data_IF_935051908592
#
_entry.id   IF_935051908592
#
_cell.length_a   1.000
_cell.length_b   1.000
_cell.length_c   1.000
_cell.angle_alpha   90.00
_cell.angle_beta   90.00
_cell.angle_gamma   90.00
#
_symmetry.space_group_name_H-M   'P 1'
#
loop_
_entity.id
_entity.type
_entity.pdbx_description
1 polymer ?
#
# COMPACT_ATOMS: atom_id res chain seq x y z
N UNK A 1 -3.21 16.45 -27.03
CA UNK A 1 -4.50 15.95 -26.17
C UNK A 1 -3.37 15.36 -25.08
N UNK A 2 -3.64 15.91 -23.83
CA UNK A 2 -2.87 14.96 -22.75
C UNK A 2 -3.96 14.12 -21.96
N UNK A 3 -3.70 12.56 -22.46
CA UNK A 3 -4.44 11.47 -21.84
C UNK A 3 -4.96 11.94 -20.01
N UNK A 4 -6.54 12.18 -19.60
CA UNK A 4 -6.48 12.57 -18.50
C UNK A 4 -5.86 11.07 -17.34
N UNK A 5 -5.15 12.01 -16.29
CA UNK A 5 -4.17 11.12 -15.65
C UNK A 5 -5.41 10.70 -14.88
N UNK A 6 -4.81 9.29 -14.66
CA UNK A 6 -5.46 8.21 -14.04
C UNK A 6 -5.77 8.42 -12.61
N UNK A 7 -6.69 8.85 -11.95
CA UNK A 7 -7.10 9.28 -10.96
C UNK A 7 -6.60 7.68 -9.43
N UNK A 8 -6.03 7.97 -8.60
CA UNK A 8 -5.88 6.59 -7.47
C UNK A 8 -7.00 6.15 -7.12
N UNK A 9 -7.90 7.24 -6.96
CA UNK A 9 -9.34 7.40 -6.08
C UNK A 9 -10.35 5.88 -6.73
N UNK A 10 -9.52 5.42 -7.95
CA UNK A 10 -10.67 4.92 -8.80
C UNK A 10 -9.96 3.10 -8.76
N UNK A 11 -8.73 3.29 -8.21
CA UNK A 11 -8.33 1.83 -8.29
C UNK A 11 -8.75 1.31 -7.33
N UNK A 12 -9.47 -0.25 -7.74
CA UNK A 12 -10.20 -1.12 -6.39
C UNK A 12 -9.62 -2.49 -6.46
N UNK A 13 -8.26 -2.40 -6.78
CA UNK A 13 -7.26 -3.70 -6.77
C UNK A 13 -6.26 -3.56 -6.85
N UNK A 14 -5.08 -4.41 -6.52
CA UNK A 14 -3.55 -3.85 -6.64
C UNK A 14 -3.27 -3.97 -7.71
N UNK A 15 -3.82 -4.54 -8.89
CA UNK A 15 -3.41 -4.53 -10.22
C UNK A 15 -3.45 -3.33 -10.71
N UNK A 16 -4.55 -2.65 -10.43
CA UNK A 16 -5.00 -1.50 -10.61
C UNK A 16 -3.47 -0.47 -10.44
N UNK A 17 -3.00 -0.24 -9.30
CA UNK A 17 -1.84 0.26 -9.14
C UNK A 17 -0.56 -0.03 -10.40
N UNK A 18 -0.41 -1.39 -10.21
CA UNK A 18 0.56 -1.95 -10.99
C UNK A 18 0.59 -1.39 -12.54
N UNK A 19 -1.02 -1.52 -13.19
CA UNK A 19 -0.77 -1.25 -14.39
C UNK A 19 -1.12 0.42 -14.73
N UNK A 20 -0.98 1.23 -13.72
CA UNK A 20 -0.82 2.60 -13.83
C UNK A 20 0.42 3.20 -13.19
N UNK A 21 1.14 2.43 -12.98
CA UNK A 21 2.53 2.92 -12.15
C UNK A 21 3.51 3.73 -12.31
N UNK A 22 3.44 3.61 -13.82
CA UNK A 22 4.58 5.29 -14.48
C UNK A 22 3.71 6.04 -14.12
N UNK A 23 2.26 6.44 -13.98
CA UNK A 23 2.12 8.04 -13.61
C UNK A 23 1.48 8.14 -11.89
N UNK A 24 2.42 7.08 -10.86
CA UNK A 24 2.00 7.17 -10.12
C UNK A 24 3.03 8.59 -9.28
N UNK A 25 3.08 8.89 -8.18
CA UNK A 25 4.08 9.95 -7.22
C UNK A 25 5.39 8.69 -7.40
N UNK A 26 6.66 9.21 -6.74
CA UNK A 26 7.72 8.34 -6.20
C UNK A 26 7.43 7.17 -5.42
N UNK A 27 7.13 8.23 -4.49
CA UNK A 27 6.64 7.65 -3.53
C UNK A 27 5.73 6.37 -3.62
N UNK A 28 4.61 6.39 -3.93
CA UNK A 28 3.30 5.51 -4.00
C UNK A 28 3.96 4.43 -5.24
N UNK A 29 4.52 5.08 -5.91
CA UNK A 29 5.28 3.81 -7.06
C UNK A 29 6.40 3.23 -5.73
N UNK A 30 7.69 3.39 -5.07
CA UNK A 30 7.94 2.72 -4.55
C UNK A 30 7.57 1.91 -3.86
N UNK A 31 6.19 2.51 -2.80
CA UNK A 31 5.32 1.51 -2.34
C UNK A 31 4.53 0.24 -3.05
N UNK A 32 4.46 0.66 -4.63
CA UNK A 32 4.14 -0.43 -5.32
C UNK A 32 5.23 -1.73 -5.40
N UNK A 33 6.50 -1.12 -5.68
CA UNK A 33 7.59 -1.40 -5.72
C UNK A 33 7.97 -2.74 -4.51
N UNK A 34 7.84 -2.09 -3.68
CA UNK A 34 8.00 -3.20 -2.40
C UNK A 34 6.84 -4.04 -2.27
N UNK A 35 5.90 -3.89 -2.59
CA UNK A 35 4.77 -5.07 -2.72
C UNK A 35 4.50 -5.87 -3.68
N UNK A 36 5.62 -5.50 -5.20
CA UNK A 36 6.18 -6.85 -5.87
C UNK A 36 6.89 -7.64 -5.25
N UNK A 37 8.01 -6.84 -4.56
CA UNK A 37 8.69 -7.71 -4.14
C UNK A 37 8.57 -8.66 -2.58
N UNK A 38 7.74 -8.14 -2.20
CA UNK A 38 7.02 -8.97 -0.99
C UNK A 38 6.03 -9.85 -1.53
N UNK A 39 5.43 -10.10 -2.92
CA UNK A 39 4.52 -10.92 -3.53
C UNK A 39 5.78 -11.88 -4.19
N UNK A 40 6.89 -11.62 -4.32
CA UNK A 40 8.38 -12.53 -5.14
C UNK A 40 7.95 -12.19 -6.79
N UNK A 41 7.03 -11.50 -7.01
CA UNK A 41 6.72 -11.66 -8.70
C UNK A 41 6.88 -10.63 -9.14
N UNK A 42 7.50 -10.25 -10.19
CA UNK A 42 6.60 -8.88 -11.48
C UNK A 42 5.65 -9.20 -11.97
N UNK A 43 5.16 -10.73 -11.97
CA UNK A 43 3.47 -10.09 -12.90
C UNK A 43 2.57 -10.00 -12.01
N UNK A 44 1.74 -9.04 -12.35
CA UNK A 44 0.56 -8.06 -11.92
C UNK A 44 -0.62 -8.76 -11.75
N UNK A 45 -1.11 -10.16 -12.20
CA UNK A 45 -1.97 -10.79 -11.92
C UNK A 45 -1.87 -11.87 -10.69
N UNK A 46 -0.65 -12.07 -10.51
CA UNK A 46 0.06 -13.20 -9.92
C UNK A 46 0.31 -12.12 -8.07
N UNK A 47 0.68 -11.07 -8.56
CA UNK A 47 0.69 -10.26 -7.53
C UNK A 47 -0.34 -9.75 -6.60
N UNK A 48 -1.54 -9.79 -7.67
CA UNK A 48 -2.68 -8.83 -7.35
C UNK A 48 -3.69 -10.10 -6.43
N UNK A 49 -3.47 -11.27 -6.76
CA UNK A 49 -3.49 -13.02 -6.25
C UNK A 49 -3.43 -12.79 -4.68
N UNK A 50 -1.91 -12.85 -5.12
CA UNK A 50 -1.10 -12.97 -3.81
C UNK A 50 -1.51 -12.12 -2.53
N UNK A 51 -1.37 -10.87 -3.19
CA UNK A 51 -1.53 -9.95 -1.66
C UNK A 51 -3.04 -9.67 -1.54
N UNK A 52 -4.20 -9.53 -2.61
CA UNK A 52 -5.63 -9.44 -2.19
C UNK A 52 -6.02 -10.95 -1.41
N UNK A 53 -5.14 -11.50 -1.43
CA UNK A 53 -5.58 -13.08 -0.45
C UNK A 53 -4.65 -13.23 1.16
N UNK A 54 -3.82 -12.50 1.15
CA UNK A 54 -3.04 -12.30 1.86
C UNK A 54 -3.88 -12.04 3.65
N UNK A 55 -3.34 -12.58 4.46
CA UNK A 55 -3.52 -12.01 5.86
C UNK A 55 -2.95 -10.99 6.49
N UNK A 56 -1.61 -11.41 6.53
CA UNK A 56 -0.57 -10.48 6.91
C UNK A 56 0.32 -10.32 6.06
N UNK A 57 0.94 -8.95 5.99
CA UNK A 57 1.72 -8.17 5.21
C UNK A 57 2.94 -7.74 6.28
N UNK A 58 4.25 -8.11 5.65
CA UNK A 58 5.49 -7.60 6.89
C UNK A 58 6.27 -6.49 5.72
N UNK A 59 5.92 -5.11 6.48
CA UNK A 59 6.86 -3.93 4.66
C UNK A 59 7.49 -3.04 5.82
N UNK A 60 8.40 -3.80 7.30
CA UNK A 60 8.94 -2.95 7.88
C UNK A 60 10.29 -2.47 6.91
N UNK A 61 10.73 -1.26 7.78
CA UNK A 61 11.95 -1.18 7.20
C UNK A 61 12.40 -0.80 5.70
N UNK A 62 11.14 -0.41 5.13
CA UNK A 62 11.56 -0.10 3.18
C UNK A 62 11.48 1.36 3.11
N UNK A 63 11.65 2.42 4.05
CA UNK A 63 11.57 3.99 3.82
C UNK A 63 10.24 4.16 2.73
N UNK A 64 9.35 3.50 3.04
CA UNK A 64 8.25 3.69 2.69
C UNK A 64 7.38 4.97 3.66
N UNK A 65 6.71 5.99 2.57
CA UNK A 65 5.73 7.35 3.18
C UNK A 65 4.46 7.45 2.30
N UNK A 66 4.69 6.70 1.73
CA UNK A 66 3.27 6.10 1.24
C UNK A 66 2.08 5.06 0.98
N UNK A 67 0.66 5.23 1.99
CA UNK A 67 0.30 4.47 2.23
C UNK A 67 -0.90 3.72 0.93
N UNK A 68 -1.87 4.98 -0.33
CA UNK A 68 -2.11 4.51 -0.92
C UNK A 68 -2.57 3.55 -1.88
N UNK A 69 -0.83 2.93 -1.91
CA UNK A 69 -1.63 1.71 -2.60
C UNK A 69 -1.90 0.48 -2.00
N UNK A 70 -1.98 0.64 -0.67
CA UNK A 70 -2.09 -0.53 0.51
C UNK A 70 -3.67 -0.79 0.16
N UNK A 71 -4.64 0.70 0.07
CA UNK A 71 -5.84 0.87 0.37
C UNK A 71 -6.47 -0.73 -0.10
N UNK A 72 -6.77 -1.26 -1.31
CA UNK A 72 -7.55 -2.52 -1.39
C UNK A 72 -7.18 -3.40 -1.10
N UNK A 73 -6.63 -3.64 -0.17
CA UNK A 73 -5.81 -4.86 0.72
C UNK A 73 -6.45 -5.17 1.87
N UNK A 74 -7.84 -5.30 1.79
CA UNK A 74 -9.07 -5.61 2.51
C UNK A 74 -8.93 -6.63 3.67
N UNK A 75 -8.20 -7.82 3.45
CA UNK A 75 -8.02 -8.61 3.69
C UNK A 75 -7.21 -9.19 4.95
N UNK A 76 -6.32 -7.83 5.09
CA UNK A 76 -5.42 -7.65 5.93
C UNK A 76 -5.99 -8.08 7.57
N UNK A 77 -5.31 -8.71 8.46
CA UNK A 77 -5.52 -8.48 9.81
C UNK A 77 -4.36 -7.99 10.42
N UNK A 78 -3.14 -8.60 9.72
CA UNK A 78 -1.76 -8.17 10.63
C UNK A 78 -1.41 -6.87 9.36
N UNK A 79 -0.63 -6.08 9.71
CA UNK A 79 0.58 -5.36 8.94
C UNK A 79 1.45 -4.57 9.81
N UNK A 80 2.46 -4.74 9.13
CA UNK A 80 3.97 -4.24 9.93
C UNK A 80 4.47 -3.13 8.87
N UNK A 81 4.94 -1.90 9.57
CA UNK A 81 4.97 -0.73 8.79
C UNK A 81 5.94 -0.33 9.86
N UNK A 82 6.49 -0.66 10.65
CA UNK A 82 7.67 0.54 11.54
C UNK A 82 8.85 0.31 10.68
N UNK A 83 9.90 1.15 11.51
CA UNK A 83 10.95 1.97 10.55
C UNK A 83 10.32 2.31 9.34
N UNK A 84 9.68 3.18 9.02
CA UNK A 84 9.60 3.89 7.63
C UNK A 84 9.44 5.40 7.70
N UNK A 85 8.87 5.84 6.98
CA UNK A 85 8.65 7.51 6.79
C UNK A 85 7.58 7.37 6.47
N UNK A 86 6.60 7.42 6.95
CA UNK A 86 5.14 7.46 6.99
C UNK A 86 4.64 8.58 7.93
N UNK A 87 4.14 9.61 7.25
CA UNK A 87 3.63 10.40 8.76
C UNK A 87 1.90 10.85 8.26
N UNK A 88 1.35 10.49 7.14
CA UNK A 88 -0.27 9.76 6.88
C UNK A 88 -0.37 8.02 7.05
N UNK A 89 -1.45 8.14 7.91
CA UNK A 89 -2.09 7.01 7.97
C UNK A 89 -3.24 6.71 7.31
N UNK A 90 -4.42 7.56 6.93
CA UNK A 90 -5.54 8.25 5.99
C UNK A 90 -5.89 6.85 5.43
N UNK A 91 -4.75 6.29 4.35
CA UNK A 91 -5.45 5.07 3.52
C UNK A 91 -5.25 3.69 4.37
N UNK A 92 -5.14 3.72 5.69
CA UNK A 92 -5.08 2.14 6.36
C UNK A 92 -7.32 1.94 6.75
N UNK A 93 -7.64 3.49 6.62
CA UNK A 93 -8.83 3.56 6.98
C UNK A 93 -9.89 2.33 6.04
N UNK A 94 -9.68 1.80 5.12
CA UNK A 94 -10.34 1.01 4.29
C UNK A 94 -10.16 -0.33 4.49
N UNK A 95 -8.68 -0.82 5.99
CA UNK A 95 -8.55 -1.80 6.00
C UNK A 95 -9.01 -2.50 7.36
N UNK A 96 -10.62 -2.65 7.15
CA UNK A 96 -11.14 -2.65 8.24
C UNK A 96 -11.25 -3.98 8.72
N UNK A 97 -10.52 -4.79 8.30
CA UNK A 97 -10.14 -6.08 8.94
C UNK A 97 -9.22 -6.21 9.73
N UNK A 98 -8.07 -5.08 10.01
CA UNK A 98 -7.12 -5.12 10.18
C UNK A 98 -7.09 -5.01 11.63
N UNK A 99 -6.72 -6.30 12.77
CA UNK A 99 -6.40 -6.42 13.95
C UNK A 99 -5.07 -6.14 14.79
N UNK A 100 -3.96 -6.41 13.69
CA UNK A 100 -2.67 -5.96 14.46
C UNK A 100 -2.12 -5.11 13.48
N UNK A 101 -1.35 -3.56 14.20
CA UNK A 101 -0.89 -2.49 13.11
C UNK A 101 0.26 -2.24 14.44
N UNK A 102 1.57 -2.39 13.34
CA UNK A 102 2.44 -2.24 13.85
C UNK A 102 3.23 -0.64 12.89
N UNK A 103 3.16 0.40 13.73
CA UNK A 103 3.53 2.04 13.23
C UNK A 103 4.98 2.22 14.04
N UNK A 104 5.82 1.84 14.88
CA UNK A 104 6.57 2.43 15.61
C UNK A 104 7.82 2.65 14.66
N UNK A 105 8.67 4.05 15.21
CA UNK A 105 9.60 4.31 14.28
C UNK A 105 8.82 5.25 13.40
N UNK A 106 8.46 5.41 13.00
CA UNK A 106 7.73 6.28 11.68
C UNK A 106 7.49 8.15 12.37
N UNK A 107 7.00 8.72 11.27
CA UNK A 107 6.97 10.24 11.50
C UNK A 107 5.53 10.75 11.62
N UNK A 108 4.31 9.62 12.27
CA UNK A 108 2.94 9.72 13.02
C UNK A 108 2.79 10.85 13.74
N UNK A 109 1.74 12.16 13.28
CA UNK A 109 1.61 12.36 14.89
C UNK A 109 0.10 12.83 15.13
N UNK A 110 -0.87 12.31 13.70
CA UNK A 110 -2.22 12.45 13.97
C UNK A 110 -2.58 10.63 13.76
N UNK A 111 -2.98 10.53 15.17
CA UNK A 111 -3.56 8.76 14.67
C UNK A 111 -5.42 8.72 14.75
N UNK A 112 -6.33 9.57 14.76
CA UNK A 112 -7.64 10.49 14.13
C UNK A 112 -8.29 8.75 13.44
N UNK A 113 -7.12 8.74 12.37
CA UNK A 113 -7.53 7.60 11.04
C UNK A 113 -7.63 6.35 11.77
N UNK A 114 -7.27 5.70 12.63
CA UNK A 114 -7.35 4.95 13.42
C UNK A 114 -8.95 4.92 14.41
#
# INVERSE_FOLDING_TARGET
MSEPQPNPANFSSFADWCLHKDSLSPEAKHTVEILLKCAGTSDINEANRILSSSNELILYNNQISDLTPLQSLTNLTSLYLYNNQISDITPLQSLTNLTYLYLYNNQISDITPL
#
